data_IF_065045277429
#
_entry.id   IF_065045277429
#
_cell.length_a   1.000
_cell.length_b   1.000
_cell.length_c   1.000
_cell.angle_alpha   90.00
_cell.angle_beta   90.00
_cell.angle_gamma   90.00
#
_symmetry.space_group_name_H-M   'P 1'
#
loop_
_entity.id
_entity.type
_entity.pdbx_description
1 polymer ?
#
# COMPACT_ATOMS: atom_id res chain seq x y z
N UNK A 1 5.38 -1.28 -14.87
CA UNK A 1 6.22 -0.42 -14.79
C UNK A 1 6.00 0.98 -14.56
N UNK A 2 4.75 1.78 -14.57
CA UNK A 2 4.55 2.85 -14.44
C UNK A 2 4.35 3.91 -13.26
N UNK A 3 3.62 2.68 -12.39
CA UNK A 3 3.50 3.48 -10.98
C UNK A 3 4.53 2.90 -10.02
N UNK A 4 5.07 2.07 -9.82
CA UNK A 4 6.54 1.81 -9.40
C UNK A 4 7.95 2.86 -9.78
N UNK A 5 8.01 3.25 -11.11
CA UNK A 5 8.96 4.15 -11.24
C UNK A 5 8.41 5.48 -10.92
N UNK A 6 7.53 5.78 -10.06
CA UNK A 6 6.99 7.28 -9.45
C UNK A 6 7.19 7.54 -8.34
N UNK A 7 7.54 6.44 -7.25
CA UNK A 7 8.05 6.02 -6.27
C UNK A 7 8.70 7.56 -5.84
N UNK A 8 10.23 7.85 -6.52
CA UNK A 8 11.41 9.19 -6.17
C UNK A 8 10.14 10.02 -6.46
N UNK A 9 9.15 10.43 -6.94
CA UNK A 9 8.27 11.37 -7.33
C UNK A 9 7.34 11.73 -5.84
N UNK A 10 7.23 10.49 -5.12
CA UNK A 10 6.31 10.17 -3.95
C UNK A 10 7.58 10.68 -3.04
N UNK A 11 8.29 10.25 -2.94
CA UNK A 11 9.47 10.76 -1.66
C UNK A 11 9.91 12.45 -1.54
N UNK A 12 10.04 12.59 -2.61
CA UNK A 12 10.59 14.18 -3.33
C UNK A 12 9.20 15.01 -2.66
N UNK A 13 8.22 14.41 -2.69
CA UNK A 13 6.49 15.00 -2.17
C UNK A 13 6.76 15.19 -1.02
N UNK A 14 7.21 14.17 -0.61
CA UNK A 14 7.22 13.81 0.72
C UNK A 14 8.23 15.16 1.79
N UNK A 15 9.30 14.94 1.34
CA UNK A 15 10.78 15.90 1.30
C UNK A 15 10.56 17.66 1.45
N UNK A 16 9.02 17.97 0.43
CA UNK A 16 8.99 19.67 0.10
C UNK A 16 7.83 20.09 0.97
N UNK A 17 7.11 18.88 1.18
CA UNK A 17 5.44 19.43 1.55
C UNK A 17 5.15 18.50 2.94
N UNK A 18 5.73 17.57 3.67
CA UNK A 18 5.67 16.83 4.88
C UNK A 18 6.62 17.28 5.86
N UNK A 19 7.68 16.69 5.37
CA UNK A 19 8.81 16.41 6.06
C UNK A 19 8.97 17.78 7.02
N UNK A 20 9.11 18.99 6.56
CA UNK A 20 9.68 20.31 7.02
C UNK A 20 8.46 20.68 7.68
N UNK A 21 6.85 20.47 7.95
CA UNK A 21 5.80 20.73 8.33
C UNK A 21 5.39 20.19 9.08
N UNK A 22 5.95 19.14 10.01
CA UNK A 22 6.19 18.09 10.74
C UNK A 22 5.79 18.69 12.03
N UNK A 23 6.70 19.70 12.31
CA UNK A 23 7.15 19.71 13.73
C UNK A 23 5.89 21.57 13.89
N UNK A 24 5.28 22.09 12.89
CA UNK A 24 4.17 22.57 12.90
C UNK A 24 2.80 22.46 13.11
N UNK A 25 2.41 21.00 13.10
CA UNK A 25 1.44 20.47 13.30
C UNK A 25 1.05 20.55 14.37
N UNK A 26 -0.12 20.73 14.91
CA UNK A 26 -0.94 20.56 16.34
C UNK A 26 -1.08 19.17 17.16
N UNK A 27 -1.57 18.34 15.69
CA UNK A 27 -1.81 16.79 16.27
C UNK A 27 -1.02 15.86 15.23
N UNK A 28 -0.75 14.86 15.25
CA UNK A 28 -0.33 13.90 14.32
C UNK A 28 -1.05 12.33 14.50
N UNK A 29 -1.78 11.76 13.89
CA UNK A 29 -2.67 10.61 13.94
C UNK A 29 -2.08 9.73 12.94
N UNK A 30 -1.82 8.50 13.27
CA UNK A 30 -1.62 7.22 12.86
C UNK A 30 -2.96 6.43 12.86
N UNK A 31 -3.01 5.95 11.50
CA UNK A 31 -4.34 5.50 11.27
C UNK A 31 -4.54 3.92 10.74
N UNK A 32 -2.90 3.37 10.58
CA UNK A 32 -2.02 2.19 10.00
C UNK A 32 -2.50 1.58 11.26
N UNK A 33 -3.37 -0.07 10.24
CA UNK A 33 -3.50 -0.83 11.32
C UNK A 33 -3.48 -2.08 10.81
N UNK A 34 -2.98 -3.15 12.04
CA UNK A 34 -1.90 -4.31 11.05
C UNK A 34 -2.54 -5.35 10.73
N UNK A 35 -4.23 -5.83 10.71
CA UNK A 35 -4.13 -6.17 9.59
C UNK A 35 -4.09 -5.92 8.14
N UNK A 36 -4.07 -4.61 7.91
CA UNK A 36 -4.03 -4.07 6.27
C UNK A 36 -3.21 -4.67 5.36
N UNK A 37 -2.00 -5.16 5.27
CA UNK A 37 -0.88 -5.70 4.93
C UNK A 37 -1.56 -6.90 4.69
N UNK A 38 -1.63 -8.23 5.59
CA UNK A 38 -2.74 -9.24 5.64
C UNK A 38 -3.09 -8.91 4.30
N UNK A 39 -4.08 -8.27 4.47
CA UNK A 39 -5.36 -8.27 3.79
C UNK A 39 -5.23 -7.33 2.52
N UNK A 40 -3.90 -6.69 2.05
CA UNK A 40 -3.90 -6.40 1.03
C UNK A 40 -3.07 -6.70 0.05
N UNK A 41 -2.38 -8.17 0.62
CA UNK A 41 -1.43 -9.15 0.10
C UNK A 41 -1.96 -9.80 -1.01
N UNK A 42 -3.61 -10.58 -0.60
CA UNK A 42 -4.52 -10.77 -1.65
C UNK A 42 -4.29 -10.34 -2.87
N UNK A 43 -4.54 -9.20 -2.91
CA UNK A 43 -4.38 -8.53 -4.14
C UNK A 43 -3.16 -8.36 -4.87
N UNK A 44 -1.99 -7.68 -3.71
CA UNK A 44 -1.47 -7.14 -4.68
C UNK A 44 0.07 -8.23 -4.74
N UNK A 45 -0.41 -9.51 -4.67
CA UNK A 45 0.70 -10.76 -4.68
C UNK A 45 0.64 -11.03 -5.78
N UNK A 46 -0.79 -11.61 -6.88
CA UNK A 46 -1.04 -11.57 -7.90
C UNK A 46 -0.30 -10.68 -9.47
N UNK A 47 -0.55 -9.13 -8.91
CA UNK A 47 -0.09 -8.57 -9.85
C UNK A 47 1.64 -8.25 -9.98
N UNK A 48 2.02 -8.32 -8.54
CA UNK A 48 3.84 -8.75 -8.39
C UNK A 48 3.96 -9.78 -9.01
N UNK A 49 3.72 -10.95 -9.28
CA UNK A 49 3.91 -11.98 -9.73
C UNK A 49 4.01 -11.80 -10.83
N UNK A 50 3.02 -10.95 -11.40
CA UNK A 50 2.70 -11.16 -12.97
C UNK A 50 3.64 -10.09 -14.04
N UNK A 51 4.58 -9.26 -12.85
CA UNK A 51 5.85 -8.57 -13.53
C UNK A 51 6.88 -9.67 -14.17
N UNK A 52 7.14 -9.45 -15.71
CA UNK A 52 8.07 -10.31 -15.87
C UNK A 52 9.67 -9.63 -15.99
N UNK A 53 10.40 -10.98 -15.56
CA UNK A 53 12.04 -10.33 -15.42
C UNK A 53 12.63 -9.66 -16.57
N UNK A 54 12.16 -9.31 -17.92
CA UNK A 54 12.20 -8.70 -18.58
C UNK A 54 12.00 -6.98 -18.44
N UNK A 55 11.49 -6.71 -17.77
CA UNK A 55 11.36 -5.57 -16.87
C UNK A 55 11.70 -4.97 -16.31
N UNK A 56 12.18 -3.59 -16.54
CA UNK A 56 13.48 -3.01 -15.52
C UNK A 56 12.77 -2.94 -14.52
N UNK A 57 11.93 -3.16 -13.69
CA UNK A 57 10.73 -3.10 -12.45
C UNK A 57 11.27 -4.34 -11.69
N UNK A 58 11.86 -5.50 -12.50
CA UNK A 58 11.35 -6.60 -11.88
C UNK A 58 11.89 -6.81 -10.41
N UNK A 59 13.36 -6.44 -10.55
CA UNK A 59 14.10 -6.48 -9.46
C UNK A 59 13.15 -5.56 -8.24
N UNK A 60 12.27 -4.75 -8.43
CA UNK A 60 11.71 -4.06 -7.62
C UNK A 60 10.53 -4.67 -6.69
N UNK A 61 9.76 -5.29 -7.70
CA UNK A 61 8.88 -6.36 -7.70
C UNK A 61 9.01 -7.51 -6.55
N UNK A 62 10.47 -8.54 -7.12
CA UNK A 62 11.02 -9.50 -6.23
C UNK A 62 10.97 -9.14 -4.75
N UNK A 63 11.61 -7.71 -4.37
CA UNK A 63 12.12 -7.21 -3.08
C UNK A 63 10.64 -6.92 -2.43
N UNK A 64 9.92 -6.40 -3.16
CA UNK A 64 8.44 -6.13 -2.12
C UNK A 64 7.67 -7.78 -1.93
N UNK A 65 7.50 -8.42 -2.99
CA UNK A 65 7.17 -9.67 -2.72
C UNK A 65 7.56 -10.57 -1.56
N UNK A 66 9.20 -10.61 -1.13
CA UNK A 66 9.81 -11.16 -0.43
C UNK A 66 9.47 -10.03 1.35
N UNK A 67 9.36 -9.25 1.04
CA UNK A 67 8.77 -8.42 2.37
C UNK A 67 7.43 -8.63 2.55
N UNK A 68 6.61 -9.21 1.60
CA UNK A 68 5.06 -8.85 1.80
C UNK A 68 5.08 -10.80 2.29
N UNK A 69 6.26 -11.63 2.05
CA UNK A 69 6.07 -13.27 2.36
C UNK A 69 6.87 -13.18 3.70
N UNK A 70 6.58 -12.24 4.54
CA UNK A 70 6.95 -12.48 6.38
C UNK A 70 5.23 -11.99 6.73
N UNK A 71 4.54 -11.63 6.05
CA UNK A 71 3.02 -12.07 6.52
C UNK A 71 2.06 -12.96 5.81
N UNK A 72 1.41 -13.13 6.99
CA UNK A 72 0.07 -14.02 6.76
C UNK A 72 -0.99 -13.53 5.98
N UNK A 73 -1.65 -14.39 4.89
CA UNK A 73 -2.48 -13.55 4.21
C UNK A 73 -3.39 -13.70 4.24
N UNK A 74 -4.58 -12.91 4.71
CA UNK A 74 -5.76 -12.58 5.43
C UNK A 74 -7.21 -12.12 4.39
N UNK A 75 -8.22 -13.04 4.31
CA UNK A 75 -9.58 -13.11 3.53
C UNK A 75 -9.70 -11.55 4.15
N UNK A 76 -10.04 -10.64 2.77
CA UNK A 76 -10.84 -9.35 2.70
C UNK A 76 -11.91 -8.94 3.63
N UNK A 77 -12.72 -10.02 3.94
CA UNK A 77 -13.86 -9.77 4.44
C UNK A 77 -13.70 -9.94 6.52
N UNK A 78 -12.53 -9.97 6.70
CA UNK A 78 -12.24 -9.64 7.80
C UNK A 78 -11.62 -7.96 8.37
N UNK A 79 -11.58 -7.42 7.17
CA UNK A 79 -11.30 -5.67 7.24
C UNK A 79 -12.37 -5.00 7.41
N UNK A 80 -12.67 -4.52 8.77
CA UNK A 80 -13.64 -3.41 9.16
C UNK A 80 -14.24 -2.72 8.24
N UNK A 81 -15.51 -2.91 8.38
CA UNK A 81 -16.76 -1.95 7.12
C UNK A 81 -16.23 -0.44 7.53
N UNK A 82 -15.62 0.34 8.12
CA UNK A 82 -15.35 1.62 8.26
C UNK A 82 -13.48 1.78 8.14
N UNK A 83 -12.66 0.60 8.10
CA UNK A 83 -11.32 0.96 7.50
C UNK A 83 -11.17 1.68 5.74
N UNK A 84 -10.37 2.45 6.26
CA UNK A 84 -9.29 3.04 4.85
C UNK A 84 -9.31 2.29 3.52
N UNK A 85 -8.85 1.05 3.92
CA UNK A 85 -8.19 0.15 3.38
C UNK A 85 -9.89 -0.15 2.53
N UNK A 86 -10.46 -0.79 2.35
CA UNK A 86 -11.81 -1.22 2.13
C UNK A 86 -12.43 0.24 0.67
N UNK A 87 -11.84 1.08 0.21
CA UNK A 87 -12.17 2.91 -0.51
C UNK A 87 -11.04 2.00 -1.67
N UNK A 88 -9.99 1.24 -1.10
CA UNK A 88 -9.12 0.08 -2.61
C UNK A 88 -9.25 -1.03 -3.00
N UNK A 89 -10.21 -2.04 -1.99
CA UNK A 89 -10.84 -3.72 -1.83
C UNK A 89 -12.11 -3.55 -2.20
N UNK A 90 -12.93 -2.45 -1.52
CA UNK A 90 -14.27 -2.59 -1.89
C UNK A 90 -14.95 -3.35 -1.04
N UNK A 91 -16.63 -3.24 -0.74
CA UNK A 91 -17.42 -3.26 0.51
C UNK A 91 -17.23 -2.83 1.24
N UNK A 92 -17.10 -1.41 1.57
CA UNK A 92 -16.44 -0.18 2.81
C UNK A 92 -18.39 0.08 3.10
N UNK A 93 -17.91 0.67 3.63
CA UNK A 93 -19.56 1.02 4.65
C UNK A 93 -19.88 2.37 3.80
N UNK A 94 -18.67 3.05 2.80
CA UNK A 94 -19.09 4.04 1.97
C UNK A 94 -18.99 3.81 0.82
N UNK A 95 -19.90 2.45 0.61
CA UNK A 95 -19.81 2.00 -1.05
C UNK A 95 -20.68 2.31 -1.38
N UNK A 96 -21.27 3.24 -2.22
CA UNK A 96 -22.26 3.73 -2.92
C UNK A 96 -22.34 4.10 -4.51
N UNK A 97 -21.59 2.94 -5.28
CA UNK A 97 -21.59 2.32 -6.23
C UNK A 97 -22.44 1.19 -6.64
#
# INVERSE_FOLDING_TARGET
ARTLGMWDNVRKGEGVWIFPHQNNADFVMNSAAEYEIPVLKTFIEPLLRAVTPDDETFPKAQEILKLLDLFATWPPELAPPLALLREFVGEGAFDCH
#
